data_IF_728031468847
#
_entry.id   IF_728031468847
#
_cell.length_a   1.000
_cell.length_b   1.000
_cell.length_c   1.000
_cell.angle_alpha   90.00
_cell.angle_beta   90.00
_cell.angle_gamma   90.00
#
_symmetry.space_group_name_H-M   'P 1'
#
loop_
_entity.id
_entity.type
_entity.pdbx_description
1 polymer ?
#
# COMPACT_ATOMS: atom_id res chain seq x y z
N UNK A 1 9.52 -20.85 13.31
CA UNK A 1 10.04 -20.53 12.22
C UNK A 1 9.91 -18.41 12.22
N UNK A 2 10.55 -18.08 12.59
CA UNK A 2 10.56 -16.61 12.53
C UNK A 2 11.10 -15.67 11.10
N UNK A 3 9.92 -15.75 10.33
CA UNK A 3 9.50 -14.75 9.26
C UNK A 3 10.62 -14.06 9.47
N UNK A 4 11.83 -13.64 8.90
CA UNK A 4 12.70 -12.23 8.52
C UNK A 4 12.43 -11.78 8.10
N UNK A 5 11.56 -10.56 8.57
CA UNK A 5 11.00 -8.78 8.25
C UNK A 5 11.86 -8.33 6.70
N UNK A 6 11.65 -8.47 5.80
CA UNK A 6 11.72 -7.94 4.37
C UNK A 6 11.72 -6.20 4.45
N UNK A 7 13.01 -5.92 4.93
CA UNK A 7 12.91 -4.22 5.10
C UNK A 7 13.12 -3.81 3.85
N UNK A 8 12.14 -3.45 3.44
CA UNK A 8 11.63 -2.28 2.17
C UNK A 8 12.21 -1.32 2.50
N UNK A 9 13.01 -0.46 1.61
CA UNK A 9 13.67 0.93 2.14
C UNK A 9 12.72 2.09 0.85
N UNK A 10 11.51 2.22 1.31
CA UNK A 10 10.53 3.09 0.44
C UNK A 10 10.75 4.80 0.87
N UNK A 11 9.78 5.35 -0.10
CA UNK A 11 10.04 6.98 0.28
C UNK A 11 8.88 7.76 -0.11
N UNK A 12 8.19 8.79 0.19
CA UNK A 12 7.09 9.63 -0.32
C UNK A 12 7.27 9.54 -1.92
N UNK A 13 6.27 9.28 -2.56
CA UNK A 13 6.60 9.72 -4.21
C UNK A 13 7.22 8.51 -4.48
N UNK A 14 7.58 7.23 -3.77
CA UNK A 14 8.01 6.13 -4.82
C UNK A 14 6.75 5.32 -5.44
N UNK A 15 6.80 4.65 -6.50
CA UNK A 15 5.71 3.64 -7.15
C UNK A 15 6.06 3.11 -6.40
N UNK A 16 4.52 1.40 -6.25
CA UNK A 16 5.45 0.76 -4.88
C UNK A 16 3.89 -0.54 -5.31
N UNK A 17 4.01 -1.56 -5.25
CA UNK A 17 3.42 -2.88 -5.10
C UNK A 17 2.83 -2.77 -4.21
N UNK A 18 1.55 -3.38 -3.74
CA UNK A 18 0.89 -3.12 -2.70
C UNK A 18 -0.64 -3.62 -2.62
N UNK A 19 -0.96 -4.19 -1.46
CA UNK A 19 -1.97 -4.95 -1.04
C UNK A 19 -3.27 -4.04 0.03
N UNK A 20 -4.20 -4.17 -0.72
CA UNK A 20 -5.23 -3.47 0.52
C UNK A 20 -6.20 -4.74 1.13
N UNK A 21 -6.39 -4.87 2.05
CA UNK A 21 -7.00 -6.11 2.48
C UNK A 21 -8.25 -5.71 2.96
N UNK A 22 -9.18 -4.36 2.97
CA UNK A 22 -10.66 -4.45 3.59
C UNK A 22 -11.49 -5.39 2.02
N UNK A 23 -12.18 -6.06 2.65
CA UNK A 23 -12.89 -6.91 1.66
C UNK A 23 -12.54 -8.16 0.75
N UNK A 24 -11.37 -8.51 1.52
CA UNK A 24 -10.38 -8.99 0.28
C UNK A 24 -8.94 -9.44 0.19
N UNK A 25 -7.98 -9.84 -0.29
CA UNK A 25 -7.05 -9.62 -0.93
C UNK A 25 -6.64 -8.64 -2.61
N UNK A 26 -7.01 -7.32 -2.37
CA UNK A 26 -6.45 -6.60 -3.51
C UNK A 26 -5.38 -6.13 -3.96
N UNK A 27 -5.04 -6.63 -5.08
CA UNK A 27 -3.25 -6.18 -5.39
C UNK A 27 -3.42 -5.08 -6.17
N UNK A 28 -2.68 -4.37 -6.15
CA UNK A 28 -2.27 -2.83 -7.25
C UNK A 28 -1.31 -2.17 -6.86
N UNK A 29 -1.12 -1.44 -8.12
CA UNK A 29 0.26 -0.31 -7.89
C UNK A 29 0.31 1.30 -7.91
N UNK A 30 0.59 1.60 -7.02
CA UNK A 30 0.24 2.91 -6.59
C UNK A 30 1.47 3.43 -5.99
N UNK A 31 1.37 5.39 -5.83
CA UNK A 31 2.59 6.06 -5.69
C UNK A 31 2.00 6.63 -3.96
N UNK A 32 3.45 6.10 -3.12
CA UNK A 32 3.26 6.48 -2.02
C UNK A 32 2.98 8.19 -1.36
N UNK A 33 1.98 8.62 -0.66
CA UNK A 33 1.59 9.89 -0.52
C UNK A 33 2.37 10.26 0.82
N UNK A 34 1.73 9.48 1.87
CA UNK A 34 2.40 9.88 3.32
C UNK A 34 2.69 8.22 4.00
N UNK A 35 3.70 8.37 4.98
CA UNK A 35 3.97 8.03 5.95
C UNK A 35 4.06 7.71 7.70
N UNK A 36 3.18 7.33 8.07
CA UNK A 36 3.15 7.65 9.57
C UNK A 36 3.47 6.63 10.42
N UNK A 37 3.86 6.87 11.50
CA UNK A 37 4.88 5.54 12.31
C UNK A 37 4.46 6.32 13.70
N UNK A 38 3.56 5.03 14.36
CA UNK A 38 3.24 5.05 15.95
C UNK A 38 2.26 6.38 16.55
N UNK A 39 1.43 6.55 15.70
CA UNK A 39 0.34 7.93 16.12
C UNK A 39 -0.81 7.20 16.75
N UNK A 40 -1.23 7.78 17.88
CA UNK A 40 -1.93 7.43 18.76
C UNK A 40 -2.87 6.25 18.60
N UNK A 41 -3.72 5.88 17.34
CA UNK A 41 -4.80 4.84 17.07
C UNK A 41 -4.31 4.01 16.42
N UNK A 42 -3.20 3.92 15.82
CA UNK A 42 -2.60 2.88 15.11
C UNK A 42 -0.95 2.83 15.58
N UNK A 43 -0.77 1.88 16.19
CA UNK A 43 0.36 1.44 16.59
C UNK A 43 0.74 0.81 15.30
N UNK A 44 2.90 1.08 14.93
CA UNK A 44 3.26 1.17 13.30
C UNK A 44 3.69 1.63 12.78
N UNK A 45 4.01 1.26 12.03
CA UNK A 45 4.35 1.53 10.35
C UNK A 45 3.32 1.68 9.51
N UNK A 46 2.19 2.96 8.81
CA UNK A 46 1.32 2.81 7.74
C UNK A 46 1.54 3.76 6.65
N UNK A 47 1.07 3.02 5.42
CA UNK A 47 1.56 3.85 4.50
C UNK A 47 -0.01 4.44 3.51
N UNK A 48 0.24 5.73 3.68
CA UNK A 48 -0.45 5.99 2.46
C UNK A 48 -0.32 5.89 1.23
N UNK A 49 -1.30 5.00 0.39
CA UNK A 49 -0.76 4.92 -0.93
C UNK A 49 -2.23 5.28 -1.80
N UNK A 50 -1.85 6.26 -3.39
CA UNK A 50 -2.86 6.14 -3.99
C UNK A 50 -2.89 5.16 -5.54
N UNK A 51 -3.55 4.15 -5.83
CA UNK A 51 -3.54 3.54 -6.15
C UNK A 51 -3.83 4.34 -8.04
N UNK A 52 -2.93 3.45 -8.49
CA UNK A 52 -2.55 3.60 -9.92
C UNK A 52 -2.83 3.17 -11.33
N UNK A 53 -2.41 1.92 -10.76
CA UNK A 53 -2.61 0.47 -12.14
C UNK A 53 -3.34 -0.64 -11.11
N UNK A 54 -3.71 -1.51 -11.79
CA UNK A 54 -3.68 -2.98 -11.70
C UNK A 54 -3.34 -3.65 -12.05
N UNK A 55 -2.63 -4.67 -12.00
CA UNK A 55 -2.12 -5.95 -12.71
C UNK A 55 -3.12 -7.18 -13.15
N UNK A 56 -4.12 -7.12 -12.20
CA UNK A 56 -5.32 -8.58 -13.17
C UNK A 56 -6.39 -7.43 -12.97
N UNK A 57 -7.61 -7.62 -13.47
CA UNK A 57 -8.91 -6.82 -13.24
C UNK A 57 -8.80 -7.54 -11.82
N UNK A 58 -9.42 -6.71 -10.80
CA UNK A 58 -10.28 -5.99 -9.30
C UNK A 58 -10.72 -5.08 -9.30
N UNK A 59 -12.37 -5.01 -9.33
CA UNK A 59 -13.38 -4.36 -9.22
C UNK A 59 -13.32 -3.29 -8.10
N UNK A 60 -12.62 -3.90 -6.85
CA UNK A 60 -12.35 -2.69 -5.85
C UNK A 60 -10.89 -2.06 -6.46
N UNK A 61 -10.03 -2.22 -6.65
CA UNK A 61 -8.67 -1.67 -7.43
C UNK A 61 -9.15 -0.60 -8.42
N UNK A 62 -10.47 -0.96 -9.18
CA UNK A 62 -11.11 -0.20 -10.12
C UNK A 62 -11.63 1.16 -10.02
N UNK A 63 -12.22 1.04 -8.50
CA UNK A 63 -13.39 1.80 -7.87
C UNK A 63 -11.79 2.89 -7.31
N UNK A 64 -11.02 2.11 -6.70
CA UNK A 64 -9.65 2.87 -5.92
C UNK A 64 -9.17 3.93 -6.74
N UNK A 65 -8.76 3.58 -8.08
CA UNK A 65 -8.21 4.31 -9.14
C UNK A 65 -9.18 5.71 -9.41
N UNK A 66 -10.25 5.05 -9.71
CA UNK A 66 -11.25 5.91 -10.38
C UNK A 66 -11.66 7.03 -9.34
N UNK A 67 -11.94 6.93 -8.33
CA UNK A 67 -12.33 7.59 -7.32
C UNK A 67 -10.91 8.53 -7.01
N UNK A 68 -9.74 7.93 -7.20
CA UNK A 68 -8.70 9.01 -6.84
C UNK A 68 -8.27 9.06 -5.64
N UNK A 69 -8.78 8.02 -4.55
CA UNK A 69 -8.77 7.74 -2.96
C UNK A 69 -7.31 7.18 -2.35
N UNK A 70 -7.02 7.82 -1.56
CA UNK A 70 -5.20 7.23 -0.83
C UNK A 70 -5.86 6.24 0.10
N UNK A 71 -5.02 5.52 -0.15
CA UNK A 71 -5.48 4.12 1.17
C UNK A 71 -4.65 3.96 1.74
N UNK A 72 -4.68 4.08 3.82
CA UNK A 72 -3.60 3.65 4.00
C UNK A 72 -3.66 2.18 4.87
N UNK A 73 -2.63 1.66 4.29
CA UNK A 73 -2.16 0.70 4.59
C UNK A 73 -0.93 0.22 5.37
N UNK A 74 -0.77 -1.16 5.90
CA UNK A 74 0.27 -1.38 7.46
C UNK A 74 1.64 -1.62 6.32
N UNK A 75 2.73 -1.24 6.46
CA UNK A 75 4.15 -1.08 5.98
C UNK A 75 4.15 -2.40 5.12
N UNK A 76 3.44 -3.95 6.26
CA UNK A 76 3.90 -5.23 5.85
C UNK A 76 3.32 -5.38 4.76
N UNK A 77 2.20 -4.85 3.85
CA UNK A 77 1.24 -4.85 2.66
C UNK A 77 1.95 -3.65 1.80
N UNK A 78 3.19 -3.01 1.72
CA UNK A 78 4.01 -2.62 0.80
C UNK A 78 4.91 -3.66 0.35
N UNK A 79 4.80 -4.26 -0.85
CA UNK A 79 5.38 -5.74 -1.00
C UNK A 79 6.67 -5.24 -1.64
N UNK A 80 7.04 -4.38 -2.82
CA UNK A 80 8.07 -4.00 -3.35
C UNK A 80 8.07 -2.36 -3.62
N UNK A 81 8.85 -2.10 -4.28
CA UNK A 81 9.32 -0.39 -4.82
C UNK A 81 9.58 -0.44 -6.36
N UNK A 82 8.93 0.01 -7.26
CA UNK A 82 8.68 -0.37 -8.77
C UNK A 82 9.14 0.75 -9.38
N UNK A 83 10.31 0.34 -10.12
CA UNK A 83 11.29 1.77 -11.03
C UNK A 83 10.27 2.36 -12.03
#
# INVERSE_FOLDING_TARGET
MTKQKVVINYKVGDKVRAIFRKYGRHEFIGIIKEIETDKHALPGTWVSVLPTEMRKYDEHVDFMINEKLCFLIPECDVLEVIE
#
